data_IF_513756976407
#
_entry.id   IF_513756976407
#
_cell.length_a   1.000
_cell.length_b   1.000
_cell.length_c   1.000
_cell.angle_alpha   90.00
_cell.angle_beta   90.00
_cell.angle_gamma   90.00
#
_symmetry.space_group_name_H-M   'P 1'
#
loop_
_entity.id
_entity.type
_entity.pdbx_description
1 polymer ?
#
# COMPACT_ATOMS: atom_id res chain seq x y z
N UNK A 1 -38.34 -14.45 78.38
CA UNK A 1 -38.02 -16.47 78.66
C UNK A 1 -36.38 -15.94 77.67
N UNK A 2 -35.62 -16.49 78.26
CA UNK A 2 -34.24 -16.13 77.72
C UNK A 2 -33.70 -17.51 77.11
N UNK A 3 -32.60 -17.29 76.64
CA UNK A 3 -31.63 -18.53 76.35
C UNK A 3 -31.90 -19.21 74.88
N UNK A 4 -31.28 -19.89 74.17
CA UNK A 4 -29.93 -20.15 73.81
C UNK A 4 -29.86 -20.24 72.14
N UNK A 5 -28.54 -19.55 71.93
CA UNK A 5 -27.74 -19.88 70.58
C UNK A 5 -27.31 -21.21 70.28
N UNK A 6 -27.35 -22.24 69.43
CA UNK A 6 -26.91 -23.56 68.50
C UNK A 6 -25.48 -23.10 67.18
N UNK A 7 -24.23 -23.01 68.28
CA UNK A 7 -22.99 -22.88 66.92
C UNK A 7 -23.17 -24.35 66.72
N UNK A 8 -22.62 -24.28 64.93
CA UNK A 8 -22.75 -25.15 63.97
C UNK A 8 -20.58 -25.21 64.29
N UNK A 9 -20.47 -26.47 64.34
CA UNK A 9 -19.34 -27.12 64.31
C UNK A 9 -17.82 -27.10 62.86
N UNK A 10 -16.40 -26.28 63.09
CA UNK A 10 -16.11 -26.27 61.83
C UNK A 10 -15.29 -27.49 61.90
N UNK A 11 -15.05 -28.06 60.19
CA UNK A 11 -14.68 -29.05 59.77
C UNK A 11 -13.05 -28.68 59.58
N UNK A 12 -12.30 -29.02 60.31
CA UNK A 12 -10.66 -28.81 59.61
C UNK A 12 -10.20 -30.22 59.78
N UNK A 13 -9.85 -30.27 58.28
CA UNK A 13 -9.16 -31.44 57.16
C UNK A 13 -7.65 -30.96 57.35
N UNK A 14 -6.59 -31.08 58.02
CA UNK A 14 -4.97 -30.54 57.85
C UNK A 14 -4.60 -32.41 56.93
N UNK A 15 -3.78 -31.66 56.95
CA UNK A 15 -2.83 -33.18 55.38
C UNK A 15 -2.07 -33.98 55.58
N UNK A 16 -1.78 -35.10 54.78
CA UNK A 16 -0.89 -35.65 54.96
C UNK A 16 -0.34 -36.01 53.49
N UNK A 17 1.50 -35.56 53.93
CA UNK A 17 2.06 -35.36 52.41
C UNK A 17 2.03 -36.52 51.70
N UNK A 18 2.62 -36.63 50.91
CA UNK A 18 2.97 -37.62 49.56
C UNK A 18 4.37 -37.13 49.01
N UNK A 19 5.51 -37.76 49.49
CA UNK A 19 6.67 -36.88 48.93
C UNK A 19 7.01 -37.61 47.73
N UNK A 20 7.21 -36.78 46.27
CA UNK A 20 8.01 -36.99 44.83
C UNK A 20 9.04 -36.27 44.91
N UNK A 21 9.57 -37.24 45.28
CA UNK A 21 11.27 -37.25 44.67
C UNK A 21 11.57 -36.88 43.59
N UNK A 22 12.91 -36.14 43.87
CA UNK A 22 13.48 -35.12 42.76
C UNK A 22 13.77 -35.89 41.38
N UNK A 23 13.59 -35.30 39.91
CA UNK A 23 14.07 -35.58 39.21
C UNK A 23 14.44 -34.23 38.43
N UNK A 24 15.65 -33.60 38.47
CA UNK A 24 16.22 -31.87 37.53
C UNK A 24 15.85 -32.59 36.39
N UNK A 25 14.19 -32.33 35.94
CA UNK A 25 14.15 -32.30 34.34
C UNK A 25 14.48 -30.88 34.00
N UNK A 26 16.04 -31.18 33.53
CA UNK A 26 16.12 -29.39 33.04
C UNK A 26 15.34 -29.22 31.68
N UNK A 27 13.90 -28.68 31.54
CA UNK A 27 13.19 -28.12 30.61
C UNK A 27 14.52 -26.92 30.00
N UNK A 28 14.56 -27.72 29.00
CA UNK A 28 15.65 -26.94 27.92
C UNK A 28 14.14 -26.28 27.11
N UNK A 29 13.42 -25.18 27.74
CA UNK A 29 13.02 -24.44 27.08
C UNK A 29 13.50 -24.24 25.69
N UNK A 30 13.85 -25.40 24.49
CA UNK A 30 13.56 -24.73 23.05
C UNK A 30 13.09 -23.77 22.73
N UNK A 31 13.34 -22.57 22.80
CA UNK A 31 12.82 -21.27 22.33
C UNK A 31 13.10 -21.24 20.61
N UNK A 32 11.76 -22.28 20.22
CA UNK A 32 11.49 -22.01 18.12
C UNK A 32 11.62 -20.08 18.11
N UNK A 33 13.01 -19.61 18.10
CA UNK A 33 12.37 -18.50 17.40
C UNK A 33 12.38 -18.64 16.12
N UNK A 34 10.94 -18.12 15.85
CA UNK A 34 10.74 -18.35 14.28
C UNK A 34 11.08 -17.33 13.52
N UNK A 35 12.22 -17.21 12.97
CA UNK A 35 13.11 -16.20 12.52
C UNK A 35 12.29 -15.13 11.45
N UNK A 36 12.07 -14.54 11.75
CA UNK A 36 11.02 -13.59 10.76
C UNK A 36 11.59 -13.96 9.19
N UNK A 37 11.28 -14.65 7.91
CA UNK A 37 12.01 -14.73 6.75
C UNK A 37 13.01 -12.98 6.24
N UNK A 38 14.57 -13.52 6.47
CA UNK A 38 15.28 -12.04 6.16
C UNK A 38 14.89 -11.82 4.88
N UNK A 39 14.08 -10.90 4.92
CA UNK A 39 13.93 -10.52 3.06
C UNK A 39 12.38 -10.21 3.12
N UNK A 40 11.47 -10.27 3.97
CA UNK A 40 10.54 -9.40 4.11
C UNK A 40 10.54 -8.21 3.69
N UNK A 41 9.18 -8.10 2.46
CA UNK A 41 8.97 -6.37 2.50
C UNK A 41 9.90 -5.38 2.38
N UNK A 42 10.81 -6.18 1.37
CA UNK A 42 13.09 -5.80 1.29
C UNK A 42 12.30 -4.40 0.24
N UNK A 43 12.90 -3.20 0.50
CA UNK A 43 12.77 -2.68 -0.46
C UNK A 43 13.88 -2.33 -1.48
N UNK A 44 13.27 -2.49 -3.04
CA UNK A 44 14.12 -2.73 -3.93
C UNK A 44 14.20 -1.37 -5.07
N UNK A 45 15.12 -1.34 -6.02
CA UNK A 45 14.76 -0.42 -7.48
C UNK A 45 13.58 -1.36 -8.11
N UNK A 46 12.78 -0.31 -8.89
CA UNK A 46 11.68 -0.05 -9.71
C UNK A 46 12.25 -1.37 -11.16
N UNK A 47 11.69 -2.13 -11.04
CA UNK A 47 11.76 -2.92 -12.17
C UNK A 47 11.48 -2.74 -13.12
N UNK A 48 12.53 -3.46 -14.34
CA UNK A 48 12.16 -3.35 -15.84
C UNK A 48 10.52 -3.61 -16.48
N UNK A 49 10.18 -3.87 -15.98
CA UNK A 49 8.60 -3.79 -16.26
C UNK A 49 7.55 -4.33 -15.29
N UNK A 50 6.53 -4.35 -15.73
CA UNK A 50 4.88 -4.61 -14.91
C UNK A 50 4.42 -5.37 -15.42
N UNK A 51 3.62 -6.15 -15.00
CA UNK A 51 2.61 -7.54 -15.36
C UNK A 51 1.26 -6.80 -15.08
N UNK A 52 1.28 -5.47 -14.47
CA UNK A 52 -0.29 -5.14 -14.27
C UNK A 52 0.05 -3.57 -13.31
N UNK A 53 -1.29 -2.98 -13.37
CA UNK A 53 -1.40 -1.84 -12.41
C UNK A 53 -2.69 -1.20 -12.23
N UNK A 54 -3.20 -0.94 -10.63
CA UNK A 54 -3.71 -0.46 -9.78
C UNK A 54 -4.30 0.66 -9.43
N UNK A 55 -5.22 0.97 -9.33
CA UNK A 55 -5.70 2.38 -8.41
C UNK A 55 -6.93 2.28 -7.18
N UNK A 56 -6.62 2.56 -6.11
CA UNK A 56 -7.38 2.96 -5.04
C UNK A 56 -8.01 4.24 -4.80
N UNK A 57 -9.54 4.91 -4.83
CA UNK A 57 -9.39 6.30 -5.02
C UNK A 57 -10.52 6.07 -3.43
N UNK A 58 -9.77 6.13 -2.51
CA UNK A 58 -10.14 6.20 -1.09
C UNK A 58 -10.88 7.42 -0.25
N UNK A 59 -12.29 6.90 0.24
CA UNK A 59 -12.68 7.87 0.97
C UNK A 59 -13.28 7.44 1.91
N UNK A 60 -13.87 8.87 2.56
CA UNK A 60 -14.31 8.40 4.35
C UNK A 60 -15.58 7.79 4.46
N UNK A 61 -16.58 7.44 3.39
CA UNK A 61 -17.64 7.20 3.35
C UNK A 61 -18.01 5.32 2.91
N UNK A 62 -16.49 5.27 2.34
CA UNK A 62 -16.46 3.27 2.44
C UNK A 62 -15.76 2.89 3.37
N UNK A 63 -15.44 3.13 4.52
CA UNK A 63 -14.60 2.87 5.96
C UNK A 63 -15.67 1.50 6.61
N UNK A 64 -15.10 0.94 6.77
CA UNK A 64 -15.62 -0.35 7.55
C UNK A 64 -15.04 -0.58 8.87
N UNK A 65 -15.20 -0.67 10.09
CA UNK A 65 -14.46 -1.80 11.02
C UNK A 65 -14.38 -2.87 11.21
N UNK A 66 -13.58 -3.99 11.93
CA UNK A 66 -13.25 -4.88 11.90
C UNK A 66 -14.40 -6.31 11.46
N UNK A 67 -15.56 -5.56 11.86
CA UNK A 67 -16.64 -6.19 11.60
C UNK A 67 -17.78 -5.98 10.88
N UNK A 68 -16.93 -5.62 9.97
CA UNK A 68 -17.84 -5.07 8.56
C UNK A 68 -18.92 -3.97 8.55
N UNK A 69 -19.09 -3.46 9.54
CA UNK A 69 -19.58 -2.43 9.78
C UNK A 69 -19.59 -0.86 9.06
N UNK A 70 -20.38 -0.16 8.67
CA UNK A 70 -19.77 0.99 7.86
C UNK A 70 -19.90 1.90 8.59
N UNK A 71 -18.68 2.51 9.38
CA UNK A 71 -17.73 3.33 10.49
C UNK A 71 -17.51 4.64 9.88
N UNK A 72 -17.40 5.62 10.31
CA UNK A 72 -16.98 7.23 9.83
C UNK A 72 -15.85 7.47 9.24
N UNK A 73 -15.53 7.81 8.15
CA UNK A 73 -13.70 7.83 8.40
C UNK A 73 -13.91 9.19 8.17
N UNK A 74 -12.21 9.77 8.12
CA UNK A 74 -12.19 11.38 8.39
C UNK A 74 -12.96 12.50 7.41
N UNK A 75 -13.72 13.27 7.79
CA UNK A 75 -14.02 14.22 7.33
C UNK A 75 -13.73 15.02 6.39
N UNK A 76 -13.77 15.29 5.27
CA UNK A 76 -12.63 15.69 4.03
C UNK A 76 -11.67 15.13 3.17
N UNK A 77 -10.97 14.31 4.18
CA UNK A 77 -9.64 13.24 3.56
C UNK A 77 -10.25 12.77 2.26
N UNK A 78 -9.28 12.10 1.68
CA UNK A 78 -9.00 11.32 0.40
C UNK A 78 -8.11 10.61 -0.25
N UNK A 79 -7.61 9.36 -0.35
CA UNK A 79 -6.46 8.89 -0.54
C UNK A 79 -6.49 8.33 -2.04
N UNK A 80 -5.43 8.14 -2.90
CA UNK A 80 -4.96 7.71 -4.00
C UNK A 80 -3.52 6.98 -3.87
N UNK A 81 -4.14 5.64 -3.94
CA UNK A 81 -3.20 4.50 -3.82
C UNK A 81 -3.31 4.28 -5.43
N UNK A 82 -1.87 4.33 -5.94
CA UNK A 82 -1.41 3.59 -7.16
C UNK A 82 0.14 2.51 -6.95
N UNK A 83 -0.51 1.50 -7.51
CA UNK A 83 0.07 -0.03 -7.59
C UNK A 83 0.79 -0.16 -8.59
N UNK A 84 2.07 -0.41 -8.71
CA UNK A 84 1.96 -1.09 -10.24
C UNK A 84 2.89 -2.59 -10.06
N UNK A 85 2.40 -3.38 -10.32
CA UNK A 85 2.75 -4.85 -9.75
C UNK A 85 3.60 -5.43 -10.88
N UNK A 86 4.83 -6.22 -10.83
CA UNK A 86 5.66 -6.90 -11.43
C UNK A 86 5.31 -8.62 -10.58
N UNK A 87 4.10 -9.58 -10.78
CA UNK A 87 3.95 -10.54 -9.96
C UNK A 87 5.14 -11.65 -10.33
N UNK A 88 5.61 -11.57 -10.64
CA UNK A 88 6.54 -12.68 -11.49
C UNK A 88 7.74 -12.61 -10.82
N UNK A 89 8.20 -11.35 -10.24
CA UNK A 89 9.29 -11.18 -9.54
C UNK A 89 8.93 -10.67 -7.94
N UNK A 90 7.71 -10.83 -7.83
CA UNK A 90 6.55 -10.55 -6.51
C UNK A 90 7.05 -9.20 -5.87
N UNK A 91 7.16 -7.93 -7.04
CA UNK A 91 7.40 -6.33 -6.64
C UNK A 91 6.42 -5.74 -6.81
N UNK A 92 6.08 -5.01 -5.60
CA UNK A 92 5.09 -3.83 -5.96
C UNK A 92 5.44 -2.34 -5.94
N UNK A 93 5.57 -1.88 -7.03
CA UNK A 93 5.79 -0.37 -6.88
C UNK A 93 4.48 0.71 -6.49
N UNK A 94 4.48 1.24 -5.50
CA UNK A 94 3.74 2.16 -4.99
C UNK A 94 3.88 3.52 -5.28
N UNK A 95 2.98 4.79 -5.17
CA UNK A 95 2.23 5.74 -5.06
C UNK A 95 1.22 5.98 -4.27
N UNK A 96 1.33 6.75 -2.79
CA UNK A 96 0.12 6.76 -1.56
C UNK A 96 0.69 8.37 -1.92
N UNK A 97 -1.04 9.11 -2.06
CA UNK A 97 -1.04 10.54 -1.82
C UNK A 97 -2.59 10.71 -1.00
N UNK A 98 -2.20 11.20 0.04
CA UNK A 98 -3.59 11.35 1.30
C UNK A 98 -3.68 12.85 1.48
N UNK A 99 -4.94 13.47 1.28
CA UNK A 99 -5.35 14.70 1.29
C UNK A 99 -6.05 15.06 2.33
N UNK A 100 -6.13 16.01 3.43
CA UNK A 100 -7.13 15.99 4.28
C UNK A 100 -6.83 15.29 5.38
N UNK A 101 -6.02 14.24 5.34
CA UNK A 101 -5.84 13.12 6.48
C UNK A 101 -4.83 13.91 7.28
N UNK A 102 -5.38 13.95 8.90
CA UNK A 102 -4.73 14.63 9.79
C UNK A 102 -4.20 13.91 11.19
N UNK A 103 -3.98 14.27 12.28
CA UNK A 103 -3.53 13.14 13.64
C UNK A 103 -2.33 12.50 12.61
N UNK A 104 -1.96 11.97 14.17
CA UNK A 104 -0.59 10.38 14.05
C UNK A 104 -1.24 9.46 13.80
N UNK A 105 -0.73 8.70 12.84
CA UNK A 105 -1.05 7.29 12.37
C UNK A 105 -0.62 6.08 13.91
N UNK A 106 -2.29 5.54 13.58
CA UNK A 106 -2.22 4.10 14.09
C UNK A 106 -2.53 3.25 13.74
N UNK A 107 -1.93 1.72 14.25
CA UNK A 107 -2.93 1.11 13.76
C UNK A 107 -2.36 -0.22 14.58
N UNK A 108 -2.63 -1.58 14.64
CA UNK A 108 -2.54 -2.88 15.24
C UNK A 108 -1.14 -3.50 14.15
N UNK A 109 -1.19 -3.16 13.23
CA UNK A 109 -0.09 -3.58 11.78
C UNK A 109 1.12 -2.65 12.09
N UNK A 110 1.92 -2.86 11.67
CA UNK A 110 3.10 -2.52 11.92
C UNK A 110 3.62 -1.09 11.16
N UNK A 111 2.54 -0.94 10.24
CA UNK A 111 2.53 0.69 9.45
C UNK A 111 0.43 0.69 9.80
N UNK A 112 -0.13 2.01 9.11
CA UNK A 112 -1.11 2.45 9.22
C UNK A 112 -1.72 2.52 7.89
N UNK A 113 -0.87 1.99 7.32
CA UNK A 113 -1.08 1.99 5.37
C UNK A 113 -1.08 0.79 4.80
N UNK A 114 -2.23 -0.03 4.60
CA UNK A 114 -2.30 -1.24 4.13
C UNK A 114 -3.42 -1.35 2.40
N UNK A 115 -2.63 -2.58 1.96
CA UNK A 115 -3.85 -3.29 1.19
C UNK A 115 -4.67 -4.68 2.21
N UNK A 116 -5.77 -4.44 2.32
CA UNK A 116 -6.86 -5.64 2.61
C UNK A 116 -7.64 -6.54 1.66
N UNK A 117 -7.24 -7.33 1.82
CA UNK A 117 -8.33 -9.06 1.19
C UNK A 117 -9.13 -8.60 1.63
N UNK A 118 -10.56 -7.68 0.89
CA UNK A 118 -11.82 -7.57 1.25
C UNK A 118 -12.43 -6.74 -0.05
N UNK A 119 -13.52 -7.51 0.12
CA UNK A 119 -14.51 -7.53 -1.16
C UNK A 119 -15.50 -5.90 -0.77
N UNK A 120 -16.04 -5.18 -1.39
CA UNK A 120 -16.48 -4.20 -1.48
C UNK A 120 -17.64 -4.45 -0.10
N UNK A 121 -17.84 -3.64 0.58
CA UNK A 121 -18.33 -4.02 1.53
C UNK A 121 -18.49 -5.00 2.63
N UNK A 122 -17.08 -5.21 2.73
CA UNK A 122 -16.69 -6.38 3.61
C UNK A 122 -15.41 -6.24 3.81
N UNK A 123 -15.08 -6.63 5.36
CA UNK A 123 -14.23 -6.29 6.47
C UNK A 123 -13.30 -7.79 6.08
N UNK A 124 -11.90 -7.75 6.11
CA UNK A 124 -10.93 -8.54 5.35
C UNK A 124 -9.94 -8.50 6.20
N UNK A 125 -8.12 -9.17 6.26
CA UNK A 125 -7.22 -8.87 7.09
C UNK A 125 -6.63 -7.94 6.10
N UNK A 126 -5.42 -7.58 6.72
CA UNK A 126 -4.47 -6.39 6.21
C UNK A 126 -3.20 -7.59 5.31
N UNK A 127 -3.08 -7.36 3.99
CA UNK A 127 -2.13 -8.11 3.73
C UNK A 127 -0.66 -7.67 3.19
N UNK A 128 -0.79 -6.60 2.93
CA UNK A 128 0.27 -5.76 2.83
C UNK A 128 0.57 -4.47 3.40
N UNK A 129 1.46 -4.36 3.35
CA UNK A 129 1.21 -2.58 4.49
C UNK A 129 2.74 -2.10 4.05
N UNK A 130 2.02 -0.73 3.67
CA UNK A 130 3.21 0.27 3.29
C UNK A 130 3.87 0.88 4.03
N UNK A 131 5.08 1.97 4.02
CA UNK A 131 5.21 3.00 4.65
C UNK A 131 4.11 4.25 5.07
N UNK A 132 3.90 4.70 6.17
CA UNK A 132 2.99 5.42 6.09
C UNK A 132 3.19 6.73 5.46
N UNK A 133 3.05 7.05 4.91
CA UNK A 133 2.66 8.72 4.03
C UNK A 133 3.29 9.91 4.95
N UNK A 134 4.35 10.94 4.38
CA UNK A 134 4.59 11.64 4.74
C UNK A 134 4.76 13.24 4.19
N UNK A 135 5.34 14.27 4.75
CA UNK A 135 5.57 14.50 6.35
C UNK A 135 3.87 14.78 7.02
N UNK A 136 3.95 13.78 8.21
CA UNK A 136 2.84 14.40 9.06
C UNK A 136 2.25 15.58 8.99
N UNK A 137 0.97 16.69 8.87
CA UNK A 137 0.61 17.67 8.86
C UNK A 137 -0.64 18.21 8.39
N UNK A 138 -0.37 19.24 7.60
CA UNK A 138 -1.84 20.03 7.02
C UNK A 138 -1.34 20.03 5.49
N UNK A 139 -0.65 19.41 5.25
CA UNK A 139 -0.01 19.04 3.45
C UNK A 139 -0.42 17.85 3.27
N UNK A 140 -0.29 17.38 2.04
CA UNK A 140 -0.34 16.01 1.15
C UNK A 140 0.14 15.19 1.69
N UNK A 141 0.07 14.12 2.50
CA UNK A 141 1.09 13.07 2.81
C UNK A 141 0.91 11.91 1.71
N UNK A 142 2.31 11.89 1.25
CA UNK A 142 3.16 10.83 0.33
C UNK A 142 3.63 9.76 0.91
N UNK A 143 3.89 8.80 0.23
CA UNK A 143 4.87 7.78 0.24
C UNK A 143 4.99 6.91 -1.10
N UNK A 144 6.06 6.67 -1.46
CA UNK A 144 6.46 6.20 -2.88
C UNK A 144 7.77 5.65 -2.64
N UNK A 145 7.88 3.93 -3.60
CA UNK A 145 9.03 3.45 -3.48
C UNK A 145 8.48 1.70 -4.04
N UNK A 146 9.38 0.64 -3.97
CA UNK A 146 9.01 -0.32 -4.65
C UNK A 146 9.22 -1.41 -3.31
N UNK A 147 8.31 -2.33 -3.29
CA UNK A 147 9.35 -3.14 -2.15
C UNK A 147 8.61 -4.98 -2.76
N UNK A 148 9.35 -6.10 -2.59
CA UNK A 148 9.71 -7.13 -2.62
C UNK A 148 9.19 -8.34 -1.80
N UNK A 149 8.27 -9.22 -1.96
CA UNK A 149 7.82 -9.99 -1.60
C UNK A 149 8.75 -11.10 -0.72
N UNK A 150 8.50 -11.55 0.46
CA UNK A 150 7.25 -12.22 0.57
C UNK A 150 6.38 -10.55 2.03
N UNK A 151 5.41 -11.02 1.52
CA UNK A 151 5.22 -9.63 2.57
C UNK A 151 4.49 -9.76 3.67
N UNK A 152 4.39 -9.20 4.66
CA UNK A 152 4.02 -8.99 6.17
C UNK A 152 2.86 -7.46 6.69
N UNK A 153 2.84 -7.49 7.48
CA UNK A 153 1.97 -6.83 8.06
C UNK A 153 2.16 -6.33 9.56
N UNK A 154 3.24 -7.62 10.58
CA UNK A 154 3.38 -7.00 11.56
C UNK A 154 2.17 -7.84 12.30
N UNK A 155 0.80 -8.36 12.11
CA UNK A 155 0.02 -8.33 12.48
C UNK A 155 -0.19 -10.09 12.50
N UNK A 156 -0.77 -10.35 13.55
CA UNK A 156 -1.12 -12.23 13.98
C UNK A 156 -2.11 -12.08 14.11
N UNK A 157 -3.22 -12.40 13.67
CA UNK A 157 -4.50 -12.35 14.01
C UNK A 157 -4.59 -13.05 15.21
N UNK A 158 -6.19 -12.83 15.99
CA UNK A 158 -5.78 -13.75 17.31
C UNK A 158 -6.63 -14.92 17.00
N UNK A 159 -5.94 -16.12 17.61
CA UNK A 159 -5.60 -17.76 17.18
C UNK A 159 -5.09 -17.86 15.58
N UNK A 160 -4.50 -17.66 15.00
CA UNK A 160 -3.57 -17.67 14.11
C UNK A 160 -2.25 -17.65 14.77
N UNK A 161 -1.47 -18.60 13.83
CA UNK A 161 0.32 -18.81 14.38
C UNK A 161 0.81 -18.32 13.23
N UNK A 162 0.62 -17.32 12.56
CA UNK A 162 1.04 -16.64 11.38
C UNK A 162 0.80 -15.43 11.23
N UNK A 163 1.65 -14.06 10.78
CA UNK A 163 1.60 -13.13 10.16
C UNK A 163 -0.03 -13.26 8.75
N UNK A 164 -0.71 -12.20 8.79
CA UNK A 164 -1.69 -12.13 8.13
C UNK A 164 -1.42 -11.92 6.83
N UNK A 165 -0.03 -11.35 6.48
CA UNK A 165 0.58 -11.53 5.25
C UNK A 165 0.87 -12.21 4.51
N UNK A 166 0.94 -13.59 5.79
CA UNK A 166 1.53 -15.35 5.37
C UNK A 166 1.00 -15.52 4.32
N UNK A 167 1.69 -16.08 2.95
CA UNK A 167 0.99 -16.78 2.02
C UNK A 167 -0.04 -16.02 0.74
N UNK A 168 -0.14 -14.35 1.08
CA UNK A 168 -0.27 -13.72 0.60
C UNK A 168 0.69 -13.74 -0.63
N UNK A 169 0.65 -13.55 -2.31
CA UNK A 169 1.66 -12.86 -3.77
C UNK A 169 0.43 -12.10 -4.27
N UNK A 170 1.16 -11.32 -5.15
CA UNK A 170 0.55 -10.52 -5.64
C UNK A 170 -0.28 -10.65 -6.80
N UNK A 171 -0.26 -11.92 -7.38
CA UNK A 171 -0.87 -12.56 -8.20
C UNK A 171 -2.37 -12.87 -7.78
N UNK A 172 -2.46 -12.44 -6.48
CA UNK A 172 -3.83 -12.42 -5.96
C UNK A 172 -4.60 -11.42 -6.20
N UNK A 173 -3.76 -10.34 -6.42
CA UNK A 173 -4.42 -8.78 -6.71
C UNK A 173 -4.45 -8.64 -8.08
N UNK A 174 -4.10 -9.57 -9.36
CA UNK A 174 -4.22 -9.74 -10.55
C UNK A 174 -5.14 -10.44 -10.82
N UNK A 175 -5.70 -11.64 -10.01
CA UNK A 175 -6.73 -12.40 -10.78
C UNK A 175 -7.65 -11.81 -10.08
N UNK A 176 -8.03 -10.95 -8.87
CA UNK A 176 -9.51 -10.43 -8.62
C UNK A 176 -9.37 -9.04 -7.79
N UNK A 177 -8.83 -7.70 -7.87
CA UNK A 177 -8.38 -6.80 -7.40
C UNK A 177 -9.62 -6.22 -6.97
N UNK A 178 -11.08 -6.84 -7.30
CA UNK A 178 -12.27 -5.84 -6.64
C UNK A 178 -12.51 -6.45 -4.94
N UNK A 179 -11.61 -7.66 -4.70
CA UNK A 179 -11.85 -8.27 -3.81
C UNK A 179 -10.40 -7.32 -2.65
N UNK A 180 -9.82 -6.78 -3.07
CA UNK A 180 -8.49 -5.90 -2.44
C UNK A 180 -9.29 -4.29 -2.26
N UNK A 181 -8.83 -4.05 -0.84
CA UNK A 181 -9.02 -2.81 -0.43
C UNK A 181 -7.95 -2.06 0.11
N UNK A 182 -7.60 -0.67 -0.53
CA UNK A 182 -6.50 0.63 0.44
C UNK A 182 -7.23 1.07 1.30
N UNK A 183 -6.15 0.85 2.52
CA UNK A 183 -6.74 2.25 3.69
C UNK A 183 -5.58 2.92 3.88
N UNK A 184 -6.10 3.77 4.80
CA UNK A 184 -5.07 4.58 5.93
C UNK A 184 -5.62 4.86 7.23
N UNK A 185 -5.30 4.53 8.13
CA UNK A 185 -5.78 4.58 9.57
C UNK A 185 -5.16 5.68 10.61
N UNK A 186 -5.68 6.65 11.43
CA UNK A 186 -5.26 7.57 12.13
C UNK A 186 -5.38 7.36 14.08
N UNK A 187 -5.04 8.31 14.55
CA UNK A 187 -5.37 8.01 16.19
C UNK A 187 -6.96 8.35 16.13
N UNK A 188 -7.38 9.21 15.66
CA UNK A 188 -8.51 9.51 15.97
C UNK A 188 -9.94 8.67 14.33
N UNK A 189 -8.92 8.08 13.70
CA UNK A 189 -9.89 7.03 12.62
C UNK A 189 -9.57 5.80 12.89
N UNK A 190 -9.10 5.55 14.01
CA UNK A 190 -8.54 3.63 14.07
C UNK A 190 -9.61 2.87 13.40
N UNK A 191 -10.66 2.86 13.17
CA UNK A 191 -11.10 2.24 11.85
C UNK A 191 -10.72 2.10 10.23
N UNK A 192 -10.20 3.48 10.32
CA UNK A 192 -9.71 3.92 9.00
C UNK A 192 -10.41 5.31 8.30
N UNK A 193 -9.15 5.70 8.35
CA UNK A 193 -9.34 7.43 8.01
C UNK A 193 -10.05 7.83 6.39
N UNK A 194 -9.64 6.79 5.64
CA UNK A 194 -10.20 6.62 4.25
C UNK A 194 -10.29 5.48 3.77
N UNK A 195 -10.99 4.95 2.94
CA UNK A 195 -10.83 3.54 2.21
C UNK A 195 -11.70 3.34 0.91
N UNK A 196 -10.75 2.32 0.11
CA UNK A 196 -11.40 2.65 -1.42
C UNK A 196 -10.41 1.34 -2.35
N UNK A 197 -11.66 0.35 -3.06
CA UNK A 197 -11.41 -0.70 -3.46
C UNK A 197 -10.12 -0.33 -4.76
N UNK A 198 -9.50 -1.36 -4.85
CA UNK A 198 -8.15 -1.14 -5.94
C UNK A 198 -9.14 -1.54 -7.48
N UNK A 199 -8.96 -1.09 -8.27
CA UNK A 199 -9.33 -1.05 -9.88
C UNK A 199 -8.22 -1.53 -10.81
N UNK A 200 -8.37 -1.91 -12.03
CA UNK A 200 -7.07 -2.13 -12.58
C UNK A 200 -7.07 -0.71 -14.17
N UNK A 201 -6.10 -0.18 -13.92
CA UNK A 201 -5.48 0.85 -14.71
C UNK A 201 -4.65 0.29 -15.61
N UNK A 202 -4.20 0.63 -17.00
CA UNK A 202 -3.28 0.30 -18.08
C UNK A 202 -2.16 0.40 -17.59
N UNK A 203 -1.42 0.13 -17.56
CA UNK A 203 0.51 -0.25 -17.09
C UNK A 203 0.92 1.17 -18.29
N UNK A 204 1.39 1.85 -17.31
CA UNK A 204 1.79 2.96 -18.08
C UNK A 204 0.69 4.41 -18.09
N UNK A 205 -0.54 3.75 -17.94
CA UNK A 205 -0.88 5.15 -17.70
C UNK A 205 -0.44 6.44 -16.60
N UNK A 206 0.29 6.22 -15.41
CA UNK A 206 0.96 6.52 -14.92
C UNK A 206 1.57 7.59 -15.04
N UNK A 207 2.11 7.91 -15.74
CA UNK A 207 3.09 9.69 -16.17
C UNK A 207 3.01 9.86 -14.74
N UNK A 208 3.61 9.50 -13.73
CA UNK A 208 4.45 10.10 -12.45
C UNK A 208 4.85 11.33 -12.71
N UNK A 209 4.52 12.02 -12.73
CA UNK A 209 5.15 13.36 -13.08
C UNK A 209 6.40 13.87 -12.16
N UNK A 210 7.72 13.44 -12.98
CA UNK A 210 8.83 13.25 -12.22
C UNK A 210 10.62 12.68 -12.89
N UNK A 211 11.03 13.28 -13.68
CA UNK A 211 12.10 12.82 -13.80
C UNK A 211 12.95 11.78 -14.11
N UNK A 212 12.28 10.57 -15.23
CA UNK A 212 12.95 9.87 -16.09
C UNK A 212 13.82 10.23 -17.36
N UNK A 213 15.24 11.39 -16.91
CA UNK A 213 15.61 11.03 -18.84
C UNK A 213 15.89 9.70 -19.50
N UNK A 214 15.35 9.29 -19.86
CA UNK A 214 15.01 8.61 -20.99
C UNK A 214 15.39 9.13 -22.24
N UNK A 215 16.53 9.11 -22.20
CA UNK A 215 17.20 9.69 -23.67
C UNK A 215 16.52 8.52 -24.27
N UNK A 216 16.18 9.41 -25.46
CA UNK A 216 15.48 8.08 -26.62
C UNK A 216 16.87 7.72 -27.66
N UNK A 217 17.06 6.63 -27.66
CA UNK A 217 18.07 5.64 -28.48
C UNK A 217 16.79 5.80 -29.73
N UNK A 218 16.85 7.08 -30.09
CA UNK A 218 16.47 6.74 -32.01
C UNK A 218 17.45 5.56 -32.45
N UNK A 219 16.95 4.29 -32.94
CA UNK A 219 17.42 3.36 -33.50
C UNK A 219 16.72 3.99 -35.27
N UNK A 220 17.36 4.55 -35.37
CA UNK A 220 17.30 4.85 -37.19
C UNK A 220 18.53 4.18 -37.72
N UNK A 221 18.04 3.17 -38.62
CA UNK A 221 19.16 2.76 -39.07
C UNK A 221 19.89 2.97 -40.68
N UNK A 222 21.09 2.61 -40.66
CA UNK A 222 21.92 3.69 -41.79
C UNK A 222 21.16 3.49 -42.92
N UNK A 223 21.47 4.81 -43.95
CA UNK A 223 21.66 4.95 -45.32
C UNK A 223 22.30 6.18 -45.32
N UNK A 224 23.80 5.21 -46.38
CA UNK A 224 25.12 6.15 -46.83
C UNK A 224 24.52 7.39 -47.32
N UNK A 225 25.75 8.60 -46.55
CA UNK A 225 25.64 9.79 -48.13
C UNK A 225 27.27 10.42 -47.17
N UNK A 226 28.45 10.91 -48.18
CA UNK A 226 29.15 11.20 -48.19
C UNK A 226 29.72 12.72 -47.23
N UNK A 227 30.74 12.77 -46.65
CA UNK A 227 31.02 14.70 -45.99
C UNK A 227 31.50 15.60 -47.22
N UNK A 228 31.06 16.76 -47.43
CA UNK A 228 31.69 17.58 -47.92
C UNK A 228 31.86 18.73 -47.09
N UNK A 229 33.31 19.35 -46.59
CA UNK A 229 33.32 20.37 -46.13
C UNK A 229 33.36 21.21 -46.73
N UNK A 230 32.62 22.90 -45.79
CA UNK A 230 32.03 24.11 -46.96
C UNK A 230 32.00 25.26 -46.13
N UNK A 231 32.65 25.87 -45.51
CA UNK A 231 32.74 27.42 -44.91
C UNK A 231 31.78 28.46 -45.48
N UNK A 232 31.43 29.08 -44.76
CA UNK A 232 31.02 30.86 -44.44
C UNK A 232 30.21 30.88 -45.71
N UNK A 233 29.21 32.54 -46.07
CA UNK A 233 29.11 33.69 -46.25
C UNK A 233 27.67 34.24 -45.40
N UNK A 234 28.27 34.98 -44.90
CA UNK A 234 26.84 36.25 -44.71
C UNK A 234 26.58 37.15 -46.09
N UNK A 235 25.35 37.14 -46.25
CA UNK A 235 24.62 37.76 -47.58
C UNK A 235 23.62 38.63 -47.27
N UNK A 236 23.08 39.82 -47.55
CA UNK A 236 22.12 40.45 -46.82
C UNK A 236 21.22 41.00 -47.81
N UNK A 237 19.64 41.21 -47.65
CA UNK A 237 18.64 42.32 -48.12
C UNK A 237 18.14 42.32 -49.49
N UNK A 238 16.68 42.69 -50.09
CA UNK A 238 16.70 43.52 -50.51
C UNK A 238 14.79 43.06 -51.07
N UNK A 239 13.86 43.36 -50.75
CA UNK A 239 13.06 43.68 -51.52
C UNK A 239 11.75 43.89 -52.34
N UNK A 240 10.43 43.60 -52.45
CA UNK A 240 9.34 43.81 -53.32
C UNK A 240 8.47 42.70 -53.49
N UNK A 241 7.29 42.30 -53.08
CA UNK A 241 6.23 43.30 -53.70
C UNK A 241 5.70 43.31 -54.52
N UNK A 242 4.45 42.58 -54.51
CA UNK A 242 3.01 42.88 -55.32
C UNK A 242 1.66 42.12 -54.65
N UNK A 243 0.78 42.82 -54.82
CA UNK A 243 -0.61 42.92 -54.13
C UNK A 243 -1.10 42.29 -55.42
N UNK A 244 -2.28 41.47 -54.85
CA UNK A 244 -3.42 41.31 -55.85
C UNK A 244 -4.41 40.95 -55.31
N UNK A 245 -5.76 41.68 -55.12
CA UNK A 245 -7.35 41.50 -55.21
C UNK A 245 -8.13 41.67 -56.31
N UNK A 246 -8.72 40.35 -56.17
CA UNK A 246 -10.10 40.36 -57.04
C UNK A 246 -10.87 39.21 -56.10
N UNK A 247 -11.75 39.58 -56.01
CA UNK A 247 -13.58 40.17 -55.96
C UNK A 247 -14.44 38.70 -56.42
N UNK A 248 -15.38 38.32 -55.95
CA UNK A 248 -16.25 38.51 -56.12
C UNK A 248 -17.47 37.04 -56.53
N UNK A 249 -18.18 36.50 -56.85
CA UNK A 249 -19.70 36.77 -56.12
C UNK A 249 -20.44 35.21 -55.80
N UNK A 250 -20.94 35.14 -54.67
CA UNK A 250 -22.68 35.13 -55.00
C UNK A 250 -23.35 34.01 -55.03
N UNK A 251 -24.16 33.75 -54.34
CA UNK A 251 -25.79 32.79 -54.50
C UNK A 251 -25.80 31.75 -53.79
N UNK A 252 -26.92 31.66 -52.74
CA UNK A 252 -28.39 32.41 -52.54
C UNK A 252 -28.65 32.02 -51.04
#
# INVERSE_FOLDING_TARGET
MTRRSIPRPATSIRSTATAVVGGTATAAALMLFAAAPAGADTPVAEPDSFTSAFTAMATPDQVLNGEGVATPGQPGAMGTFTLRINSDLDIVCYDIALEGVTGDYMSPAKTATHIHQAAAGAAGPPRLAFPNPTPIGDGPRTSSGCMQGPFTTGLTPAGADADSGTGFTLDQIEADPAAFAADTHTVDFSAGAVRGQLTQIPVGSVATGGGGSAVAASDSASSSVVPVVGAVALGAMVVAGVTFAARREVRS
#
